data_IF_451674391638
#
_entry.id   IF_451674391638
#
_cell.length_a   1.000
_cell.length_b   1.000
_cell.length_c   1.000
_cell.angle_alpha   90.00
_cell.angle_beta   90.00
_cell.angle_gamma   90.00
#
_symmetry.space_group_name_H-M   'P 1'
#
loop_
_entity.id
_entity.type
_entity.pdbx_description
1 polymer ?
#
# COMPACT_ATOMS: atom_id res chain seq x y z
N UNK A 1 4.43 9.40 19.99
CA UNK A 1 4.06 8.48 19.16
C UNK A 1 3.53 9.85 18.22
N UNK A 2 4.62 9.79 16.73
CA UNK A 2 5.01 11.16 15.97
C UNK A 2 3.39 10.41 14.63
N UNK A 3 3.09 11.16 13.78
CA UNK A 3 2.14 10.25 12.90
C UNK A 3 2.62 9.82 12.38
N UNK A 4 4.06 9.87 11.85
CA UNK A 4 4.84 9.10 11.05
C UNK A 4 4.81 7.19 11.78
N UNK A 5 5.11 7.53 12.60
CA UNK A 5 5.31 6.35 13.85
C UNK A 5 4.04 5.61 13.61
N UNK A 6 2.68 6.43 13.71
CA UNK A 6 1.62 5.62 13.55
C UNK A 6 1.19 5.01 12.45
N UNK A 7 1.65 5.59 11.43
CA UNK A 7 1.57 5.15 10.17
C UNK A 7 2.39 3.82 9.93
N UNK A 8 3.48 4.09 9.62
CA UNK A 8 4.48 2.97 10.09
C UNK A 8 4.18 1.97 10.24
N UNK A 9 3.86 2.07 11.50
CA UNK A 9 3.55 0.80 12.49
C UNK A 9 1.75 0.40 11.83
N UNK A 10 1.37 1.14 11.47
CA UNK A 10 0.12 0.47 10.20
C UNK A 10 0.15 -0.20 9.60
N UNK A 11 1.13 0.19 8.62
CA UNK A 11 2.12 -0.90 7.63
C UNK A 11 2.50 -1.33 7.72
N UNK A 12 3.39 -1.85 9.12
CA UNK A 12 3.88 -3.09 9.49
C UNK A 12 3.06 -4.14 9.38
N UNK A 13 2.23 -4.08 10.72
CA UNK A 13 1.61 -4.86 10.89
C UNK A 13 0.64 -5.81 10.11
N UNK A 14 -0.11 -4.35 8.46
CA UNK A 14 -0.71 -4.80 7.47
C UNK A 14 -0.09 -5.76 6.54
N UNK A 15 1.52 -5.15 6.12
CA UNK A 15 2.02 -6.22 5.69
C UNK A 15 2.45 -7.20 6.09
N UNK A 16 2.42 -7.83 7.04
CA UNK A 16 2.48 -8.79 7.87
C UNK A 16 1.56 -9.93 7.62
N UNK A 17 0.68 -9.01 7.64
CA UNK A 17 -1.01 -9.80 7.62
C UNK A 17 -1.13 -10.13 6.28
N UNK A 18 -0.79 -9.11 5.36
CA UNK A 18 -0.63 -9.49 3.58
C UNK A 18 0.04 -10.96 3.03
N UNK A 19 0.63 -10.82 3.83
CA UNK A 19 1.46 -12.29 3.51
C UNK A 19 1.21 -13.85 4.50
N UNK A 20 1.12 -13.55 6.02
CA UNK A 20 0.20 -14.57 5.99
C UNK A 20 -0.92 -14.83 5.54
N UNK A 21 -1.67 -14.13 5.42
CA UNK A 21 -3.28 -14.24 4.49
C UNK A 21 -2.91 -15.08 2.73
N UNK A 22 -1.15 -14.77 2.26
CA UNK A 22 -1.44 -15.17 1.35
C UNK A 22 -1.08 -16.83 1.60
N UNK A 23 -0.57 -16.96 2.87
CA UNK A 23 0.01 -18.40 2.73
C UNK A 23 -1.33 -19.42 3.14
N UNK A 24 -2.49 -18.46 3.90
CA UNK A 24 -3.58 -19.73 4.03
C UNK A 24 -4.34 -19.36 3.06
N UNK A 25 -4.13 -18.85 1.49
CA UNK A 25 -4.76 -18.91 0.44
C UNK A 25 -6.03 -17.91 0.44
N UNK A 26 -6.17 -16.80 1.07
CA UNK A 26 -7.05 -16.28 1.54
C UNK A 26 -7.07 -15.02 0.40
N UNK A 27 -6.54 -15.54 -1.17
CA UNK A 27 -6.26 -14.19 -2.09
C UNK A 27 -7.35 -13.09 -1.87
N UNK A 28 -8.42 -13.02 -1.69
CA UNK A 28 -9.35 -11.42 -1.69
C UNK A 28 -8.77 -10.67 -0.28
N UNK A 29 -8.59 -11.16 0.37
CA UNK A 29 -7.85 -10.53 1.85
C UNK A 29 -6.87 -9.97 1.59
N UNK A 30 -5.68 -10.53 0.88
CA UNK A 30 -4.45 -10.16 0.40
C UNK A 30 -4.63 -9.18 -0.19
N UNK A 31 -5.49 -8.93 -1.28
CA UNK A 31 -6.06 -7.58 -1.91
C UNK A 31 -6.30 -7.03 -0.56
N UNK A 32 -7.43 -6.72 0.14
CA UNK A 32 -7.37 -5.74 0.92
C UNK A 32 -6.64 -5.20 2.05
N UNK A 33 -5.11 -6.32 2.50
CA UNK A 33 -4.63 -5.79 3.13
C UNK A 33 -3.48 -5.28 2.47
N UNK A 34 -3.09 -5.59 1.10
CA UNK A 34 -1.95 -4.83 0.41
C UNK A 34 -2.26 -3.38 0.15
N UNK A 35 -3.45 -3.30 -0.54
CA UNK A 35 -3.92 -1.80 -0.19
C UNK A 35 -3.71 -1.14 0.64
N UNK A 36 -4.28 -1.45 1.80
CA UNK A 36 -4.32 -0.65 3.53
C UNK A 36 -2.64 -0.43 3.76
N UNK A 37 -2.15 -1.49 3.45
CA UNK A 37 -0.77 -1.29 3.70
C UNK A 37 0.34 -0.05 3.23
N UNK A 38 -0.36 0.05 1.66
CA UNK A 38 0.20 0.89 0.77
C UNK A 38 -0.17 2.04 1.05
N UNK A 39 -1.54 2.11 1.18
CA UNK A 39 -2.45 3.39 1.93
C UNK A 39 -1.63 4.23 2.74
N UNK A 40 -1.26 3.39 3.87
CA UNK A 40 -0.64 3.74 4.71
C UNK A 40 0.59 4.05 5.35
N UNK A 41 1.93 3.50 3.85
CA UNK A 41 2.90 3.87 3.75
C UNK A 41 2.65 5.49 3.01
N UNK A 42 2.49 5.56 2.22
CA UNK A 42 2.23 6.63 1.63
C UNK A 42 1.57 7.86 2.89
N UNK A 43 0.90 7.62 3.49
CA UNK A 43 0.68 8.61 4.70
C UNK A 43 1.56 8.56 5.33
N UNK A 44 2.69 7.71 5.66
CA UNK A 44 3.66 8.20 6.94
C UNK A 44 4.39 8.76 5.84
N UNK A 45 5.04 8.64 4.19
CA UNK A 45 5.92 9.67 3.44
C UNK A 45 5.42 10.89 3.62
N UNK A 46 3.78 11.02 3.46
CA UNK A 46 3.27 12.49 3.30
C UNK A 46 3.32 13.13 4.55
N UNK A 47 3.37 12.30 5.63
CA UNK A 47 3.29 13.13 7.11
C UNK A 47 4.72 13.85 7.42
N UNK A 48 5.86 13.53 6.73
CA UNK A 48 7.04 14.38 7.24
C UNK A 48 6.55 15.59 6.45
N UNK A 49 5.58 15.87 5.75
CA UNK A 49 5.46 17.18 4.88
C UNK A 49 3.90 17.63 5.59
N UNK A 50 4.13 16.71 6.44
CA UNK A 50 2.91 17.64 7.43
C UNK A 50 1.37 17.32 7.14
N UNK A 51 1.41 16.34 5.89
CA UNK A 51 0.09 16.43 5.25
C UNK A 51 -0.46 14.70 5.77
N UNK A 52 -2.00 14.58 5.75
CA UNK A 52 -2.92 13.48 6.45
C UNK A 52 -4.42 13.70 5.38
N UNK A 53 -4.42 12.32 4.43
CA UNK A 53 -5.03 12.39 3.29
C UNK A 53 -6.35 12.20 4.18
N UNK A 54 -6.30 11.17 4.95
CA UNK A 54 -7.27 10.03 5.64
C UNK A 54 -8.25 11.21 6.64
N UNK A 55 -7.74 12.40 6.72
CA UNK A 55 -8.36 13.31 7.51
C UNK A 55 -10.21 13.97 6.61
N UNK A 56 -9.52 13.64 5.31
CA UNK A 56 -10.82 13.81 4.47
C UNK A 56 -10.75 12.23 3.40
N UNK A 57 -12.04 11.52 4.06
CA UNK A 57 -12.09 9.85 3.52
C UNK A 57 -12.94 9.85 2.24
N UNK A 58 -13.81 10.77 1.86
CA UNK A 58 -14.33 11.04 0.67
C UNK A 58 -12.95 10.89 -0.54
N UNK A 59 -12.18 12.02 -0.41
CA UNK A 59 -11.24 12.40 -1.65
C UNK A 59 -9.85 11.67 -1.45
N UNK A 60 -9.22 10.96 -0.10
CA UNK A 60 -8.30 10.06 0.57
C UNK A 60 -7.79 9.05 -0.39
N UNK A 61 -8.18 8.38 -1.32
CA UNK A 61 -7.56 7.77 -2.24
C UNK A 61 -6.86 8.47 -3.35
N UNK A 62 -7.92 9.20 -3.72
CA UNK A 62 -7.66 9.64 -5.16
C UNK A 62 -6.45 10.61 -4.64
N UNK A 63 -6.44 11.53 -3.73
CA UNK A 63 -5.73 12.67 -3.14
C UNK A 63 -4.35 11.74 -3.11
N UNK A 64 -4.44 10.62 -2.32
CA UNK A 64 -2.94 9.47 -2.00
C UNK A 64 -2.35 9.10 -3.26
N UNK A 65 -3.17 9.04 -4.17
CA UNK A 65 -3.19 8.08 -5.87
C UNK A 65 -1.87 9.55 -6.67
N UNK A 66 -2.66 10.37 -6.58
CA UNK A 66 -2.30 11.56 -7.17
C UNK A 66 -0.41 11.86 -6.90
N UNK A 67 -0.77 12.36 -5.23
CA UNK A 67 0.64 12.83 -4.46
C UNK A 67 1.71 11.47 -4.29
N UNK A 68 1.56 9.99 -4.24
CA UNK A 68 2.92 9.49 -4.59
C UNK A 68 2.98 9.54 -6.57
N UNK A 69 2.67 9.45 -7.10
CA UNK A 69 2.81 9.70 -8.45
C UNK A 69 3.36 10.97 -8.95
N UNK A 70 2.78 11.75 -8.61
CA UNK A 70 3.99 13.40 -8.07
C UNK A 70 5.03 13.23 -7.77
N UNK A 71 4.79 12.30 -6.53
CA UNK A 71 6.65 12.61 -5.30
C UNK A 71 7.06 11.65 -5.82
N UNK A 72 7.12 10.13 -6.24
CA UNK A 72 7.37 8.99 -6.93
C UNK A 72 6.96 8.70 -8.18
N UNK A 73 7.39 9.16 -9.43
CA UNK A 73 7.32 8.72 -10.75
C UNK A 73 7.07 7.88 -11.21
N UNK A 74 8.52 6.85 -10.42
CA UNK A 74 8.64 5.44 -11.11
C UNK A 74 7.98 4.58 -10.49
N UNK A 75 6.84 4.91 -9.35
CA UNK A 75 6.23 4.11 -8.62
C UNK A 75 4.53 4.24 -9.13
N UNK A 76 4.30 5.06 -10.25
CA UNK A 76 2.92 5.59 -10.87
C UNK A 76 2.25 4.04 -11.27
N UNK A 77 3.92 3.02 -12.23
CA UNK A 77 3.11 1.65 -13.03
C UNK A 77 2.49 0.84 -11.41
N UNK A 78 3.48 0.39 -11.05
CA UNK A 78 3.82 -0.35 -10.02
C UNK A 78 2.18 -0.34 -8.09
N UNK A 79 1.73 0.98 -8.39
CA UNK A 79 0.70 1.74 -7.82
C UNK A 79 -0.76 1.45 -8.74
N UNK A 80 -0.73 1.76 -10.29
CA UNK A 80 -1.69 1.16 -11.04
C UNK A 80 -1.82 -0.73 -11.06
N UNK A 81 -0.75 -0.88 -11.22
CA UNK A 81 -1.04 -2.54 -11.09
C UNK A 81 -1.73 -3.23 -9.62
N UNK A 82 -1.50 -2.51 -8.69
CA UNK A 82 -1.93 -3.20 -7.38
C UNK A 82 -3.18 -2.81 -7.25
N UNK A 83 -3.86 -1.54 -7.47
CA UNK A 83 -5.19 -1.34 -7.65
C UNK A 83 -5.88 -1.86 -8.42
N UNK A 84 -5.34 -2.48 -9.45
CA UNK A 84 -5.96 -3.12 -11.31
C UNK A 84 -5.85 -4.05 -10.57
N UNK A 85 -5.21 -4.96 -10.46
CA UNK A 85 -5.06 -6.42 -9.41
C UNK A 85 -6.26 -6.73 -8.14
N UNK A 86 -5.71 -5.43 -7.49
CA UNK A 86 -6.93 -5.48 -6.27
C UNK A 86 -8.34 -5.74 -6.50
N UNK A 87 -8.65 -4.59 -7.27
CA UNK A 87 -10.44 -4.38 -8.27
C UNK A 87 -10.42 -6.00 -8.53
N UNK A 88 -9.29 -6.98 -9.02
CA UNK A 88 -9.80 -7.84 -10.03
C UNK A 88 -9.76 -8.58 -9.22
N UNK A 89 -8.98 -8.76 -7.93
CA UNK A 89 -9.54 -9.96 -7.07
C UNK A 89 -10.70 -10.39 -5.89
N UNK A 90 -11.51 -8.92 -6.06
CA UNK A 90 -12.93 -8.54 -5.68
C UNK A 90 -13.87 -9.39 -6.54
N UNK A 91 -13.62 -9.50 -7.96
CA UNK A 91 -14.47 -9.79 -8.32
C UNK A 91 -14.06 -11.09 -8.99
N UNK A 92 -13.57 -11.54 -9.47
CA UNK A 92 -12.60 -13.05 -9.58
C UNK A 92 -12.43 -13.85 -9.15
N UNK A 93 -13.03 -15.36 -9.15
CA UNK A 93 -12.50 -16.48 -8.79
C UNK A 93 -11.00 -16.12 -8.23
N UNK A 94 -11.16 -16.41 -6.74
CA UNK A 94 -9.65 -16.76 -6.13
C UNK A 94 -8.50 -17.04 -7.07
N UNK A 95 -7.54 -16.07 -7.66
CA UNK A 95 -6.16 -16.78 -8.31
C UNK A 95 -5.46 -16.12 -7.21
N UNK A 96 -4.53 -17.17 -6.83
CA UNK A 96 -2.82 -16.97 -6.12
C UNK A 96 -2.05 -16.51 -7.27
N UNK A 97 -2.04 -16.74 -8.24
CA UNK A 97 -0.89 -15.91 -9.48
C UNK A 97 -0.89 -14.48 -8.76
N UNK A 98 -2.48 -13.77 -9.04
CA UNK A 98 -3.07 -11.96 -9.06
C UNK A 98 -2.62 -11.63 -7.31
N UNK A 99 -3.19 -12.46 -6.37
CA UNK A 99 -2.21 -12.28 -5.31
C UNK A 99 -0.89 -11.98 -4.89
N UNK A 100 -0.34 -13.07 -5.86
CA UNK A 100 1.30 -12.56 -5.80
C UNK A 100 1.27 -11.15 -6.61
N UNK A 101 0.94 -11.22 -7.83
CA UNK A 101 1.03 -10.18 -7.94
C UNK A 101 1.06 -8.59 -7.06
N UNK A 102 0.10 -8.66 -6.50
CA UNK A 102 -0.33 -7.35 -5.30
C UNK A 102 0.75 -7.44 -4.89
N UNK A 103 1.16 -8.45 -4.12
CA UNK A 103 2.52 -8.58 -3.05
C UNK A 103 3.88 -8.25 -3.80
N UNK A 104 4.41 -8.58 -4.54
CA UNK A 104 5.01 -7.83 -5.16
C UNK A 104 5.49 -6.67 -5.97
N UNK A 105 3.78 -5.80 -6.01
CA UNK A 105 3.98 -4.59 -6.48
C UNK A 105 3.75 -3.91 -5.24
N UNK A 106 2.87 -4.13 -3.69
CA UNK A 106 3.34 -3.72 -2.65
C UNK A 106 4.42 -3.50 -1.83
N UNK A 107 5.41 -4.85 -2.47
CA UNK A 107 6.92 -4.95 -1.80
C UNK A 107 7.74 -3.96 -2.84
N UNK A 108 7.48 -3.73 -3.76
CA UNK A 108 8.13 -2.51 -4.83
C UNK A 108 8.32 -1.25 -4.17
N UNK A 109 6.73 -0.72 -4.01
CA UNK A 109 6.24 0.23 -3.41
C UNK A 109 6.33 1.10 -2.30
N UNK A 110 6.76 -0.14 -0.82
CA UNK A 110 7.02 0.41 0.13
C UNK A 110 8.67 0.25 -0.11
N UNK A 111 9.44 -0.20 -0.90
CA UNK A 111 10.87 -0.43 -1.23
C UNK A 111 11.60 0.67 -1.19
N UNK A 112 10.37 1.34 -2.55
CA UNK A 112 10.85 2.38 -3.23
C UNK A 112 11.09 3.89 -2.13
N UNK A 113 9.76 3.78 -1.12
CA UNK A 113 9.64 4.65 0.04
C UNK A 113 10.38 4.80 1.12
N UNK A 114 11.10 3.58 1.49
CA UNK A 114 12.12 3.79 2.31
C UNK A 114 13.49 4.20 1.96
N UNK A 115 13.97 3.39 0.30
CA UNK A 115 15.07 4.47 -0.36
C UNK A 115 14.84 5.80 -0.36
N UNK A 116 13.51 6.52 -0.34
CA UNK A 116 13.63 7.79 -0.39
C UNK A 116 13.21 8.57 0.37
N UNK A 117 12.72 8.07 1.65
CA UNK A 117 12.27 8.87 2.97
C UNK A 117 12.90 8.56 4.29
N UNK A 118 14.03 7.99 4.15
CA UNK A 118 14.26 7.06 5.21
C UNK A 118 14.03 5.85 6.16
N UNK A 119 12.05 6.01 5.89
CA UNK A 119 11.42 5.50 6.76
C UNK A 119 11.54 4.06 6.81
N UNK A 120 10.88 3.38 7.60
CA UNK A 120 11.79 1.25 7.30
C UNK A 120 10.09 1.08 7.63
N UNK A 121 10.05 0.07 6.64
CA UNK A 121 8.69 -0.81 6.93
C UNK A 121 8.67 -2.46 7.32
N UNK A 122 9.82 -2.63 7.36
CA UNK A 122 11.22 -4.12 7.61
C UNK A 122 11.72 -4.09 8.26
#
# INVERSE_FOLDING_TARGET
>A
MSDVEIHVKAACEKRLATLEEFEKRRYMVVGDLAIKTVEQAIEAAAALEGKHFHLQPRSAHSNRLRWIKEKFPSLSKDVDELWGAYGALGYASVNGERARKVIDAMERVLGEIERETRIRFK
#
